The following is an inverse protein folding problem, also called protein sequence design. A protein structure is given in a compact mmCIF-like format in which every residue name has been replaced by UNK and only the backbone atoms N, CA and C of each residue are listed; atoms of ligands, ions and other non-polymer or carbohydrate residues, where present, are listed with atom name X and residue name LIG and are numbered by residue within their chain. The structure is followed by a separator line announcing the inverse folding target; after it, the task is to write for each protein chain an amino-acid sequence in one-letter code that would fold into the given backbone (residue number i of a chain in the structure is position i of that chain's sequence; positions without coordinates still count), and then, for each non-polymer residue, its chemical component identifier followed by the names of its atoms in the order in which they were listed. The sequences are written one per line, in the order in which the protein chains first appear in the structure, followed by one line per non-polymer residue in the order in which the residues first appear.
data_IF_271972153445
#
_entry.id   IF_271972153445
#
_cell.length_a   1.000
_cell.length_b   1.000
_cell.length_c   1.000
_cell.angle_alpha   90.00
_cell.angle_beta   90.00
_cell.angle_gamma   90.00
#
_symmetry.space_group_name_H-M   'P 1'
#
loop_
_entity.id
_entity.type
_entity.pdbx_description
1 polymer ?
#
# COMPACT_ATOMS: atom_id res chain seq x y z
N UNK A 1 -23.97 -10.77 -60.73
CA UNK A 1 -23.89 -9.51 -59.89
C UNK A 1 -24.04 -9.87 -58.70
N UNK A 2 -22.68 -9.56 -58.05
CA UNK A 2 -22.27 -10.70 -56.86
C UNK A 2 -22.23 -9.58 -55.69
N UNK A 3 -23.10 -9.44 -54.84
CA UNK A 3 -23.19 -8.82 -53.61
C UNK A 3 -21.73 -9.05 -52.59
N UNK A 4 -21.03 -8.24 -51.88
CA UNK A 4 -20.48 -9.49 -50.84
C UNK A 4 -20.85 -9.30 -49.14
N UNK A 5 -20.94 -10.25 -48.51
CA UNK A 5 -21.47 -10.20 -47.39
C UNK A 5 -20.91 -9.28 -46.49
N UNK A 6 -21.92 -8.57 -45.64
CA UNK A 6 -21.04 -7.57 -44.56
C UNK A 6 -20.68 -8.46 -43.45
N UNK A 7 -19.03 -7.93 -43.41
CA UNK A 7 -18.30 -8.77 -42.20
C UNK A 7 -18.79 -7.89 -41.07
N UNK A 8 -19.27 -8.42 -40.40
CA UNK A 8 -20.02 -8.50 -38.50
C UNK A 8 -18.76 -8.97 -37.94
N UNK A 9 -17.95 -8.17 -37.76
CA UNK A 9 -16.99 -9.24 -36.67
C UNK A 9 -16.24 -7.28 -36.05
N UNK A 10 -16.46 -7.93 -34.17
CA UNK A 10 -15.97 -7.34 -33.14
C UNK A 10 -16.26 -6.09 -32.73
N UNK A 11 -18.19 -5.32 -33.13
CA UNK A 11 -18.26 -4.43 -32.54
C UNK A 11 -19.02 -4.94 -30.82
N UNK A 12 -19.19 -5.66 -31.08
CA UNK A 12 -19.79 -6.22 -29.28
C UNK A 12 -18.87 -6.79 -28.99
N UNK A 13 -17.33 -7.34 -29.44
CA UNK A 13 -16.51 -7.89 -28.41
C UNK A 13 -15.36 -7.00 -27.56
N UNK A 14 -15.52 -5.69 -28.34
CA UNK A 14 -14.70 -4.48 -27.90
C UNK A 14 -15.64 -4.09 -26.72
N UNK A 15 -16.59 -3.65 -26.16
CA UNK A 15 -17.11 -3.36 -25.18
C UNK A 15 -17.13 -4.47 -23.76
N UNK A 16 -17.48 -5.46 -24.12
CA UNK A 16 -17.13 -6.53 -23.08
C UNK A 16 -15.16 -6.85 -22.67
N UNK A 17 -14.74 -6.31 -23.55
CA UNK A 17 -13.30 -6.33 -23.32
C UNK A 17 -12.78 -5.32 -22.10
N UNK A 18 -13.49 -4.32 -22.87
CA UNK A 18 -12.83 -2.91 -21.91
C UNK A 18 -14.01 -3.54 -20.47
N UNK A 19 -15.06 -3.67 -20.37
CA UNK A 19 -15.71 -3.99 -19.24
C UNK A 19 -14.91 -4.88 -18.36
N UNK A 20 -14.29 -5.77 -19.08
CA UNK A 20 -13.59 -6.68 -18.34
C UNK A 20 -12.44 -6.27 -17.93
N UNK A 21 -11.21 -5.41 -19.15
CA UNK A 21 -10.06 -4.73 -18.66
C UNK A 21 -10.78 -3.52 -16.78
N UNK A 22 -11.50 -2.79 -17.03
CA UNK A 22 -12.12 -1.98 -16.01
C UNK A 22 -12.33 -2.53 -14.57
N UNK A 23 -12.95 -4.35 -14.88
CA UNK A 23 -13.17 -5.14 -13.81
C UNK A 23 -12.35 -5.46 -13.08
N UNK A 24 -11.03 -5.96 -14.06
CA UNK A 24 -9.87 -6.42 -13.31
C UNK A 24 -8.55 -5.29 -13.02
N UNK A 25 -8.83 -3.74 -13.24
CA UNK A 25 -8.22 -2.96 -12.45
C UNK A 25 -9.09 -2.37 -11.44
N UNK A 26 -10.12 -2.65 -11.33
CA UNK A 26 -11.06 -2.42 -9.85
C UNK A 26 -10.41 -3.33 -9.20
N UNK A 27 -10.83 -4.60 -9.24
CA UNK A 27 -10.42 -6.02 -8.74
C UNK A 27 -8.93 -5.39 -7.90
N UNK A 28 -8.08 -5.65 -8.75
CA UNK A 28 -6.30 -5.32 -8.52
C UNK A 28 -6.26 -4.14 -7.35
N UNK A 29 -7.57 -2.90 -7.60
CA UNK A 29 -7.35 -1.44 -7.18
C UNK A 29 -7.68 -1.97 -5.44
N UNK A 30 -8.97 -2.72 -5.05
CA UNK A 30 -9.71 -3.03 -4.24
C UNK A 30 -9.12 -3.86 -3.34
N UNK A 31 -8.16 -5.43 -4.12
CA UNK A 31 -7.44 -6.29 -3.22
C UNK A 31 -6.00 -5.42 -2.60
N UNK A 32 -5.43 -4.41 -3.24
CA UNK A 32 -4.18 -3.17 -2.67
C UNK A 32 -4.66 -2.69 -1.49
N UNK A 33 -6.51 -2.21 -1.73
CA UNK A 33 -6.86 -1.23 -0.19
C UNK A 33 -6.85 -2.53 0.64
N UNK A 34 -7.27 -3.61 0.37
CA UNK A 34 -7.67 -4.49 1.46
C UNK A 34 -6.69 -5.29 2.19
N UNK A 35 -5.29 -5.55 1.10
CA UNK A 35 -4.42 -5.49 1.75
C UNK A 35 -3.47 -4.42 2.60
N UNK A 36 -3.46 -3.32 2.39
CA UNK A 36 -3.68 -2.17 3.36
C UNK A 36 -4.23 -2.07 4.58
N UNK A 37 -5.32 -2.61 4.39
CA UNK A 37 -6.30 -2.03 5.87
C UNK A 37 -5.74 -3.42 6.64
N UNK A 38 -5.35 -4.73 6.00
CA UNK A 38 -4.84 -5.97 6.75
C UNK A 38 -3.84 -5.52 7.81
N UNK A 39 -2.83 -5.09 7.31
CA UNK A 39 -1.52 -4.43 7.48
C UNK A 39 -1.80 -3.47 8.50
N UNK A 40 -2.80 -2.63 8.22
CA UNK A 40 -3.19 -1.27 9.10
C UNK A 40 -3.82 -2.05 10.31
N UNK A 41 -4.81 -2.97 10.50
CA UNK A 41 -5.46 -3.85 11.35
C UNK A 41 -4.19 -4.56 12.26
N UNK A 42 -3.11 -5.29 11.89
CA UNK A 42 -2.37 -5.73 12.48
C UNK A 42 -1.09 -4.79 13.13
N UNK A 43 -1.29 -3.64 12.68
CA UNK A 43 -0.12 -2.89 13.30
C UNK A 43 -0.70 -2.30 14.73
N UNK A 44 -1.87 -1.94 14.49
CA UNK A 44 -2.99 -1.77 15.60
C UNK A 44 -3.10 -2.51 16.50
N UNK A 45 -3.39 -3.72 16.11
CA UNK A 45 -2.88 -5.16 16.88
C UNK A 45 -2.25 -5.35 17.96
N UNK A 46 -0.78 -4.61 17.61
CA UNK A 46 0.57 -5.06 17.75
C UNK A 46 0.68 -3.79 18.56
N UNK A 47 0.11 -2.55 18.53
CA UNK A 47 0.32 -1.33 19.72
C UNK A 47 -0.52 -1.80 21.02
N UNK A 48 0.56 -1.87 22.16
CA UNK A 48 0.07 -2.02 23.40
C UNK A 48 0.65 -1.16 24.39
N UNK A 49 0.08 -0.79 25.35
CA UNK A 49 -0.19 0.09 26.51
C UNK A 49 1.43 0.24 27.25
N UNK A 50 2.45 -1.10 27.07
CA UNK A 50 3.74 -0.79 27.28
C UNK A 50 4.78 -0.27 26.65
N UNK A 51 4.58 -0.01 25.45
CA UNK A 51 4.97 0.67 24.50
C UNK A 51 4.71 2.12 23.92
N UNK A 52 3.65 2.75 24.91
CA UNK A 52 3.24 3.94 24.36
C UNK A 52 4.24 4.91 24.84
N UNK A 53 4.76 6.19 23.96
CA UNK A 53 5.61 6.94 24.16
C UNK A 53 4.98 8.40 24.77
N UNK A 54 4.73 8.15 25.92
CA UNK A 54 4.28 9.34 26.74
C UNK A 54 4.96 10.60 26.95
N UNK A 55 4.79 11.72 26.67
CA UNK A 55 5.06 12.75 27.10
C UNK A 55 5.32 13.09 28.32
N UNK A 56 6.32 14.15 28.60
CA UNK A 56 6.63 13.85 30.05
C UNK A 56 4.97 15.02 30.67
N UNK A 57 5.18 15.84 29.92
CA UNK A 57 3.75 16.52 30.24
C UNK A 57 2.18 15.44 30.46
N UNK A 58 2.20 14.72 29.47
CA UNK A 58 1.27 13.57 29.68
C UNK A 58 1.15 12.55 31.39
N UNK A 59 2.73 12.71 31.56
CA UNK A 59 3.25 12.04 32.58
C UNK A 59 2.52 12.49 33.38
N UNK A 60 2.95 13.84 33.80
CA UNK A 60 2.78 14.78 34.97
C UNK A 60 1.09 14.81 34.88
N UNK A 61 0.43 15.30 34.28
CA UNK A 61 -1.33 14.96 34.21
C UNK A 61 -2.11 13.55 35.01
N UNK A 62 -1.09 12.03 34.26
CA UNK A 62 -1.17 11.01 34.75
C UNK A 62 -1.14 10.85 36.16
N UNK A 63 0.19 10.95 36.77
CA UNK A 63 0.56 11.17 38.13
C UNK A 63 -0.53 12.14 38.58
N UNK A 64 -0.79 13.55 38.41
CA UNK A 64 -1.56 14.27 39.50
C UNK A 64 -2.85 13.60 39.35
N UNK A 65 -3.73 12.82 38.18
CA UNK A 65 -5.01 12.65 38.66
C UNK A 65 -4.73 10.99 39.57
N UNK A 66 -3.75 10.32 39.05
CA UNK A 66 -4.17 9.26 40.08
C UNK A 66 -3.39 9.55 41.68
N UNK A 67 -2.89 10.33 42.11
CA UNK A 67 -2.44 11.15 43.68
C UNK A 67 -3.74 11.20 43.74
N UNK A 68 -4.99 12.02 42.82
CA UNK A 68 -6.03 12.42 43.45
C UNK A 68 -7.33 11.83 43.76
N UNK A 69 -7.07 10.78 43.59
CA UNK A 69 -7.92 9.48 43.12
C UNK A 69 -9.06 9.55 43.29
N UNK A 70 -10.08 10.18 42.62
CA UNK A 70 -11.05 10.72 42.36
C UNK A 70 -11.78 9.57 40.77
N UNK A 71 -13.38 9.41 41.24
CA UNK A 71 -13.81 9.14 40.02
C UNK A 71 -13.96 10.10 38.45
N UNK A 72 -13.96 11.21 39.21
CA UNK A 72 -13.83 11.96 37.50
C UNK A 72 -12.40 11.85 36.76
N UNK A 73 -11.53 11.83 37.86
CA UNK A 73 -10.22 11.56 37.01
C UNK A 73 -9.51 10.24 36.20
N UNK A 74 -10.58 9.37 36.23
CA UNK A 74 -10.97 8.35 35.60
C UNK A 74 -10.99 8.71 33.92
N UNK A 75 -11.81 9.20 33.60
CA UNK A 75 -11.93 10.29 32.37
C UNK A 75 -10.89 10.73 31.62
N UNK A 76 -10.32 11.43 32.79
CA UNK A 76 -8.77 11.92 32.47
C UNK A 76 -7.47 11.13 31.54
N UNK A 77 -7.60 10.43 32.79
CA UNK A 77 -6.34 9.24 32.47
C UNK A 77 -6.55 8.26 31.14
N UNK A 78 -8.08 7.54 31.35
CA UNK A 78 -8.76 6.73 30.05
C UNK A 78 -8.31 7.97 28.44
N UNK A 79 -8.56 8.60 28.58
CA UNK A 79 -8.73 9.85 27.41
C UNK A 79 -6.89 10.62 27.19
N UNK A 80 -6.67 10.45 28.06
CA UNK A 80 -4.97 10.53 27.38
C UNK A 80 -4.04 9.71 27.14
N UNK A 81 -4.49 8.49 27.80
CA UNK A 81 -3.96 6.62 27.19
C UNK A 81 -4.66 6.59 25.98
N UNK A 82 -5.66 6.96 25.56
CA UNK A 82 -6.43 6.36 24.16
C UNK A 82 -5.61 7.59 23.40
N UNK A 83 -5.71 8.58 23.45
CA UNK A 83 -5.49 9.78 22.61
C UNK A 83 -3.62 9.17 22.54
N UNK A 84 -2.90 9.07 23.36
CA UNK A 84 -1.53 8.13 22.94
C UNK A 84 -1.72 6.88 21.66
N UNK A 85 -2.52 6.03 22.48
CA UNK A 85 -2.52 4.82 21.87
C UNK A 85 -3.12 5.19 20.47
N UNK A 86 -3.80 6.02 19.99
CA UNK A 86 -4.12 6.37 18.72
C UNK A 86 -3.31 7.14 17.54
N UNK A 87 -2.55 7.67 18.71
CA UNK A 87 -1.07 8.21 17.79
C UNK A 87 -0.04 7.63 17.60
N UNK A 88 0.14 6.60 17.98
CA UNK A 88 1.19 6.00 18.23
C UNK A 88 0.48 4.92 16.49
N UNK A 89 -0.38 4.32 16.50
CA UNK A 89 -0.50 3.61 15.71
C UNK A 89 -1.19 4.64 14.38
N UNK A 90 -1.12 5.60 14.24
CA UNK A 90 -1.50 6.38 12.86
C UNK A 90 0.11 6.59 12.80
N UNK A 91 1.55 6.55 13.74
CA UNK A 91 2.61 6.93 13.12
C UNK A 91 3.20 5.71 12.72
N UNK A 92 2.75 4.63 13.28
CA UNK A 92 3.32 3.17 12.53
C UNK A 92 3.03 3.09 11.31
N UNK A 93 1.44 3.46 11.04
CA UNK A 93 0.85 3.16 9.97
C UNK A 93 1.50 4.47 8.71
N UNK A 94 1.57 5.86 8.99
CA UNK A 94 2.62 6.62 8.48
C UNK A 94 3.88 6.18 7.64
N UNK A 95 4.89 5.57 8.85
CA UNK A 95 5.92 5.10 8.83
C UNK A 95 5.55 3.77 7.81
N UNK A 96 4.95 2.69 7.93
CA UNK A 96 4.35 2.29 6.98
C UNK A 96 4.74 2.24 5.45
N UNK A 97 3.50 3.49 5.40
CA UNK A 97 3.11 3.75 3.98
C UNK A 97 4.31 4.21 3.72
N UNK A 98 5.74 5.18 4.29
CA UNK A 98 6.41 5.73 3.82
C UNK A 98 7.14 4.41 3.13
N UNK A 99 7.75 3.05 4.02
CA UNK A 99 8.53 2.07 3.59
C UNK A 99 7.58 1.63 2.35
N UNK A 100 6.52 1.65 2.02
CA UNK A 100 6.17 0.73 1.29
C UNK A 100 5.89 1.92 -0.25
N UNK A 101 6.11 3.54 0.06
CA UNK A 101 6.50 4.01 -1.19
C UNK A 101 7.97 3.94 -1.72
N UNK A 102 9.02 3.53 -1.05
CA UNK A 102 10.38 3.24 -1.26
C UNK A 102 10.70 2.13 -2.63
N UNK A 103 11.34 2.38 -3.27
CA UNK A 103 11.20 1.28 -4.36
C UNK A 103 12.30 0.05 -3.49
N UNK A 104 11.76 -0.93 -3.66
CA UNK A 104 12.51 -2.16 -2.96
C UNK A 104 14.28 -2.37 -3.65
N UNK A 105 14.12 -2.14 -5.24
CA UNK A 105 14.98 -1.78 -5.78
C UNK A 105 15.93 -0.26 -6.49
N UNK A 106 17.16 -0.42 -6.18
CA UNK A 106 17.14 1.14 -6.34
C UNK A 106 17.45 1.55 -7.67
N UNK A 107 17.78 0.29 -8.64
CA UNK A 107 17.64 -0.09 -9.97
C UNK A 107 17.00 -1.62 -10.53
N UNK A 108 16.24 -1.76 -11.48
CA UNK A 108 15.93 -2.94 -12.15
C UNK A 108 16.73 -3.00 -13.62
N UNK A 109 17.19 -4.36 -14.03
CA UNK A 109 17.52 -4.22 -15.16
C UNK A 109 17.28 -5.51 -15.54
N UNK A 110 17.02 -5.44 -17.50
CA UNK A 110 16.48 -6.45 -17.94
C UNK A 110 17.83 -8.05 -17.57
N UNK A 111 16.88 -8.86 -17.65
CA UNK A 111 18.09 -10.05 -17.19
C UNK A 111 18.66 -10.61 -18.78
N UNK A 112 18.19 -9.88 -20.01
CA UNK A 112 18.42 -10.57 -20.99
C UNK A 112 19.47 -10.08 -21.44
N UNK A 113 18.99 -8.16 -21.83
CA UNK A 113 20.04 -7.65 -22.53
C UNK A 113 20.88 -6.09 -21.71
N UNK A 114 20.60 -6.67 -20.74
CA UNK A 114 21.31 -5.60 -19.24
C UNK A 114 20.74 -4.10 -19.24
N UNK A 115 19.52 -3.55 -20.12
CA UNK A 115 19.17 -2.32 -19.87
C UNK A 115 18.60 -2.13 -18.50
N UNK A 116 18.76 -0.45 -18.38
CA UNK A 116 18.79 -0.29 -16.76
C UNK A 116 17.13 0.45 -17.34
N UNK A 117 16.15 0.16 -16.24
CA UNK A 117 15.29 1.13 -16.41
C UNK A 117 14.90 1.84 -15.12
N UNK A 118 15.68 1.99 -13.99
CA UNK A 118 15.67 3.10 -12.73
C UNK A 118 14.91 2.14 -11.54
N UNK A 119 14.46 2.52 -10.50
CA UNK A 119 14.14 2.10 -9.35
C UNK A 119 12.59 1.35 -9.67
N UNK A 120 12.35 0.31 -8.74
CA UNK A 120 11.51 -0.70 -8.97
C UNK A 120 11.26 -1.32 -7.97
N UNK A 121 9.92 -2.01 -7.46
CA UNK A 121 9.29 -2.90 -6.71
C UNK A 121 9.63 -4.48 -7.16
N UNK A 122 9.97 -4.94 -8.79
CA UNK A 122 9.78 -6.54 -9.21
C UNK A 122 11.10 -6.09 -10.08
N UNK A 123 11.46 -7.55 -10.50
CA UNK A 123 12.68 -7.70 -11.07
C UNK A 123 12.12 -7.75 -12.71
N UNK A 124 12.93 -7.36 -13.76
CA UNK A 124 12.22 -6.80 -14.79
C UNK A 124 13.00 -8.13 -15.96
N UNK A 125 12.03 -9.43 -15.74
CA UNK A 125 12.13 -10.36 -16.95
C UNK A 125 13.05 -10.39 -17.93
N UNK A 126 12.19 -9.44 -18.98
CA UNK A 126 12.32 -8.98 -20.45
C UNK A 126 12.03 -7.78 -20.85
N UNK A 127 12.74 -7.15 -21.85
CA UNK A 127 12.15 -5.82 -22.16
C UNK A 127 11.33 -6.14 -23.19
N UNK A 128 10.18 -5.95 -23.79
CA UNK A 128 9.92 -5.94 -25.07
C UNK A 128 10.67 -5.77 -26.46
N UNK A 129 11.56 -5.38 -26.32
CA UNK A 129 12.58 -5.02 -27.09
C UNK A 129 13.10 -5.87 -27.80
N UNK A 130 12.75 -7.46 -27.30
CA UNK A 130 13.50 -8.95 -27.83
C UNK A 130 12.62 -9.27 -28.75
N UNK A 131 11.62 -9.00 -29.28
CA UNK A 131 11.14 -9.30 -30.30
C UNK A 131 11.67 -8.73 -31.51
N UNK A 132 13.35 -9.64 -31.48
CA UNK A 132 13.86 -9.54 -33.50
C UNK A 132 14.69 -9.11 -33.34
N UNK A 133 15.95 -8.94 -31.74
CA UNK A 133 16.71 -8.25 -32.05
C UNK A 133 17.93 -9.57 -31.09
N UNK A 134 18.84 -10.04 -32.20
CA UNK A 134 19.96 -10.95 -31.85
C UNK A 134 21.05 -10.10 -31.69
N UNK A 135 21.75 -10.59 -30.17
CA UNK A 135 22.73 -9.59 -30.22
C UNK A 135 23.65 -9.61 -30.74
N UNK A 136 24.14 -8.16 -31.33
CA UNK A 136 25.22 -7.89 -31.99
C UNK A 136 26.98 -8.55 -31.28
N UNK A 137 27.22 -9.14 -31.50
CA UNK A 137 28.52 -9.06 -31.34
C UNK A 137 29.24 -8.51 -31.87
N UNK A 138 29.90 -7.85 -31.27
CA UNK A 138 31.34 -7.10 -31.41
C UNK A 138 32.32 -7.00 -30.11
#
# INVERSE_FOLDING_TARGET
MHTPRPHHHNIRTLPVRVDRHANQLQAAADDAALERDERNEAIAEGVTFDVLPFSTEQIAVLDAALRRGRIEDVYEVWNVCKEALDAEIAQRIADADLAAAVPRFANVYCSSCGQKFGPGNAGFSSCNGHFGRRARAD
#
